data_IF_565639091772
#
_entry.id   IF_565639091772
#
_cell.length_a   1.000
_cell.length_b   1.000
_cell.length_c   1.000
_cell.angle_alpha   90.00
_cell.angle_beta   90.00
_cell.angle_gamma   90.00
#
_symmetry.space_group_name_H-M   'P 1'
#
loop_
_entity.id
_entity.type
_entity.pdbx_description
1 polymer ?
#
# COMPACT_ATOMS: atom_id res chain seq x y z
N UNK A 1 16.41 -1.11 -9.09
CA UNK A 1 15.44 -1.42 -7.83
C UNK A 1 14.72 -2.83 -7.98
N UNK A 2 14.07 -3.52 -7.25
CA UNK A 2 13.62 -4.88 -7.60
C UNK A 2 12.66 -4.76 -9.00
N UNK A 3 12.79 -5.85 -9.87
CA UNK A 3 12.17 -5.60 -11.26
C UNK A 3 10.79 -6.57 -11.58
N UNK A 4 10.16 -6.35 -9.96
CA UNK A 4 8.67 -6.88 -10.00
C UNK A 4 7.88 -5.26 -9.85
N UNK A 5 6.69 -5.66 -9.90
CA UNK A 5 5.52 -4.57 -9.67
C UNK A 5 5.50 -4.19 -7.70
N UNK A 6 6.99 -4.02 -6.96
CA UNK A 6 6.69 -4.39 -6.04
C UNK A 6 6.95 -2.55 -5.42
N UNK A 7 7.43 -2.03 -4.18
CA UNK A 7 7.29 -1.04 -3.75
C UNK A 7 7.78 -0.22 -4.40
N UNK A 8 9.46 -0.30 -4.70
CA UNK A 8 10.21 0.75 -5.04
C UNK A 8 9.30 1.05 -6.72
N UNK A 9 9.04 0.28 -7.51
CA UNK A 9 8.58 0.22 -8.61
C UNK A 9 7.39 1.11 -9.03
N UNK A 10 6.34 0.29 -7.92
CA UNK A 10 5.02 1.13 -7.61
C UNK A 10 5.21 2.90 -7.13
N UNK A 11 6.32 3.17 -6.26
CA UNK A 11 6.55 4.20 -5.77
C UNK A 11 7.19 5.44 -7.11
N UNK A 12 7.98 4.71 -7.98
CA UNK A 12 8.41 5.30 -8.76
C UNK A 12 7.32 5.81 -9.99
N UNK A 13 6.03 4.95 -10.18
CA UNK A 13 4.82 4.75 -10.92
C UNK A 13 3.95 6.35 -9.83
N UNK A 14 4.29 6.21 -8.67
CA UNK A 14 3.32 7.48 -7.79
C UNK A 14 4.04 8.23 -8.30
N UNK A 15 5.36 8.80 -8.24
CA UNK A 15 5.96 10.05 -8.63
C UNK A 15 5.97 10.32 -9.94
N UNK A 16 5.76 10.17 -11.10
CA UNK A 16 5.30 9.92 -12.50
C UNK A 16 3.74 9.97 -12.50
N UNK A 17 2.88 9.72 -11.77
CA UNK A 17 1.58 9.90 -12.15
C UNK A 17 0.79 10.72 -11.36
N UNK A 18 1.55 11.28 -10.39
CA UNK A 18 1.38 12.85 -9.75
C UNK A 18 2.05 13.65 -10.43
N UNK A 19 2.34 13.68 -11.52
CA UNK A 19 3.32 14.58 -12.14
C UNK A 19 4.72 15.05 -11.64
N UNK A 20 5.09 14.58 -11.02
CA UNK A 20 6.64 14.94 -10.24
C UNK A 20 7.65 14.56 -11.14
N UNK A 21 7.57 13.42 -11.86
CA UNK A 21 8.70 12.60 -12.55
C UNK A 21 8.45 13.29 -13.97
N UNK A 22 9.52 13.34 -14.64
CA UNK A 22 9.10 13.57 -16.10
C UNK A 22 8.66 12.32 -16.70
N UNK A 23 7.91 12.21 -17.94
CA UNK A 23 7.23 11.19 -18.76
C UNK A 23 8.53 9.93 -19.23
N UNK A 24 8.43 8.38 -18.65
CA UNK A 24 9.10 7.23 -18.69
C UNK A 24 10.24 7.76 -17.47
N UNK A 25 9.71 8.57 -16.69
CA UNK A 25 10.69 8.12 -15.12
C UNK A 25 10.47 6.70 -14.50
N UNK A 26 9.28 6.14 -14.26
CA UNK A 26 9.28 5.41 -13.19
C UNK A 26 9.55 3.82 -13.91
N UNK A 27 9.34 3.63 -15.56
CA UNK A 27 10.13 2.44 -16.18
C UNK A 27 11.52 1.84 -16.75
N UNK A 28 12.29 3.48 -17.23
CA UNK A 28 13.29 2.86 -17.44
C UNK A 28 14.17 2.28 -16.47
N UNK A 29 14.87 0.91 -17.39
CA UNK A 29 15.93 -0.12 -16.35
C UNK A 29 16.97 1.37 -16.47
N UNK A 30 17.54 1.16 -14.82
CA UNK A 30 18.94 1.74 -14.34
C UNK A 30 20.10 1.67 -15.39
N UNK A 31 20.32 0.75 -16.30
CA UNK A 31 21.25 0.51 -17.05
C UNK A 31 21.36 0.98 -17.92
N UNK A 32 19.93 1.66 -18.54
CA UNK A 32 19.73 2.23 -20.61
C UNK A 32 20.21 3.37 -20.08
N UNK A 33 20.01 3.75 -21.23
CA UNK A 33 20.76 5.20 -21.55
C UNK A 33 20.22 6.24 -21.59
N UNK A 34 18.64 6.12 -21.95
CA UNK A 34 17.73 6.63 -21.75
C UNK A 34 17.08 7.36 -19.95
N UNK A 35 17.58 6.50 -19.25
CA UNK A 35 17.60 7.13 -17.70
C UNK A 35 18.63 8.44 -17.42
N UNK A 36 19.86 8.32 -18.11
CA UNK A 36 21.01 9.47 -17.99
C UNK A 36 20.10 10.36 -18.79
N UNK A 37 19.17 10.35 -20.49
CA UNK A 37 19.31 11.36 -20.68
C UNK A 37 17.89 12.13 -20.24
N UNK A 38 16.93 11.33 -19.25
CA UNK A 38 16.30 11.85 -18.02
C UNK A 38 16.80 12.48 -17.06
N UNK A 39 17.96 12.29 -16.56
CA UNK A 39 18.68 12.82 -15.69
C UNK A 39 19.23 14.00 -15.77
N UNK A 40 19.61 14.34 -17.08
CA UNK A 40 20.01 15.91 -18.01
C UNK A 40 18.94 16.44 -17.94
N UNK A 41 17.92 15.97 -18.53
CA UNK A 41 16.61 16.87 -18.73
C UNK A 41 16.03 17.39 -17.37
N UNK A 42 15.82 16.56 -16.36
CA UNK A 42 15.20 16.40 -14.84
C UNK A 42 16.17 18.05 -14.50
N UNK A 43 17.67 17.88 -15.30
CA UNK A 43 18.65 19.17 -14.30
C UNK A 43 18.58 20.27 -15.15
N UNK A 44 18.02 19.83 -16.36
CA UNK A 44 17.77 21.48 -16.91
C UNK A 44 16.27 21.91 -16.57
N UNK A 45 15.14 20.96 -16.67
CA UNK A 45 13.81 21.46 -16.24
C UNK A 45 13.93 22.06 -14.55
N UNK A 46 14.56 22.06 -13.63
CA UNK A 46 14.32 22.56 -12.40
C UNK A 46 15.37 23.64 -12.16
N UNK A 47 15.71 23.98 -13.04
CA UNK A 47 16.28 25.54 -13.29
C UNK A 47 15.12 26.34 -13.79
N UNK A 48 14.68 25.45 -14.63
CA UNK A 48 13.59 26.65 -15.38
C UNK A 48 12.66 26.36 -13.99
N UNK A 49 12.16 25.70 -13.09
CA UNK A 49 11.29 25.49 -12.35
C UNK A 49 11.55 26.55 -11.40
N UNK A 50 12.25 27.20 -11.02
CA UNK A 50 13.12 28.21 -10.47
C UNK A 50 12.67 29.18 -10.66
N UNK A 51 13.02 29.78 -11.62
CA UNK A 51 12.49 30.78 -12.30
C UNK A 51 10.91 31.10 -12.27
N UNK A 52 10.09 30.32 -13.30
CA UNK A 52 8.83 30.23 -12.75
C UNK A 52 8.10 30.00 -11.23
N UNK A 53 8.98 29.99 -10.21
CA UNK A 53 8.13 29.60 -9.10
C UNK A 53 7.13 28.58 -8.89
N UNK A 54 7.71 27.53 -9.89
CA UNK A 54 6.87 26.17 -9.86
C UNK A 54 7.23 25.27 -8.60
N UNK A 55 5.79 25.50 -7.63
CA UNK A 55 6.31 24.66 -6.20
C UNK A 55 5.74 23.79 -6.48
N UNK A 56 6.12 22.40 -5.32
CA UNK A 56 5.83 21.28 -5.64
C UNK A 56 4.25 20.98 -4.79
N UNK A 57 3.80 22.08 -4.37
CA UNK A 57 2.16 22.49 -3.70
C UNK A 57 1.16 22.52 -5.15
N UNK A 58 1.28 23.27 -6.31
CA UNK A 58 0.89 23.64 -7.21
C UNK A 58 1.01 22.09 -8.42
N UNK A 59 1.62 20.89 -8.15
CA UNK A 59 2.07 20.17 -8.91
C UNK A 59 1.26 18.75 -8.26
N UNK A 60 0.94 18.96 -6.71
CA UNK A 60 1.05 17.74 -5.79
C UNK A 60 -0.78 18.32 -5.25
N UNK A 61 -1.45 18.45 -6.03
CA UNK A 61 -2.80 18.57 -5.58
C UNK A 61 -3.66 17.62 -5.68
N UNK A 62 -5.16 17.78 -4.89
CA UNK A 62 -6.04 16.30 -4.91
C UNK A 62 -6.34 15.98 -6.33
N UNK A 63 -6.37 16.30 -7.38
CA UNK A 63 -6.15 15.86 -8.34
C UNK A 63 -5.29 14.75 -8.64
N UNK A 64 -3.97 15.40 -8.65
CA UNK A 64 -2.72 14.65 -8.91
C UNK A 64 -2.46 13.39 -8.05
N UNK A 65 -3.33 13.52 -6.72
CA UNK A 65 -3.30 12.15 -5.69
C UNK A 65 -4.42 11.45 -6.21
N UNK A 66 -5.63 11.85 -6.77
CA UNK A 66 -6.49 11.33 -7.36
C UNK A 66 -5.89 10.33 -8.53
N UNK A 67 -5.37 10.89 -9.22
CA UNK A 67 -5.35 10.42 -10.62
C UNK A 67 -3.96 9.23 -10.29
N UNK A 68 -2.83 9.75 -9.66
CA UNK A 68 -2.28 8.56 -8.53
C UNK A 68 -2.70 7.20 -8.04
N UNK A 69 -3.67 7.47 -7.18
CA UNK A 69 -4.77 6.02 -7.08
C UNK A 69 -5.29 5.43 -7.99
N UNK A 70 -5.92 6.13 -8.78
CA UNK A 70 -6.27 5.24 -9.87
C UNK A 70 -5.09 4.44 -10.99
N UNK A 71 -4.03 5.47 -11.12
CA UNK A 71 -2.89 4.76 -11.73
C UNK A 71 -2.64 3.05 -10.80
N UNK A 72 -2.55 3.37 -9.60
CA UNK A 72 -2.28 2.63 -8.30
C UNK A 72 -3.23 1.34 -8.88
N UNK A 73 -4.28 1.51 -9.09
CA UNK A 73 -5.10 0.07 -9.39
C UNK A 73 -4.88 -0.63 -10.73
N UNK A 74 -4.50 0.51 -11.68
CA UNK A 74 -3.98 -0.24 -12.94
C UNK A 74 -2.97 -0.49 -13.56
N UNK A 75 -1.81 -0.21 -12.57
CA UNK A 75 -0.73 -1.10 -12.59
C UNK A 75 -0.50 -2.40 -11.42
N UNK A 76 -1.49 -2.65 -10.55
CA UNK A 76 -1.49 -3.43 -9.37
C UNK A 76 -0.32 -3.53 -8.24
N UNK A 77 -0.68 -2.36 -8.35
CA UNK A 77 0.57 -1.55 -7.48
C UNK A 77 0.96 -2.26 -5.75
N UNK A 78 1.59 -1.93 -5.03
CA UNK A 78 2.08 -1.69 -3.62
C UNK A 78 0.89 -1.17 -2.55
N UNK A 79 0.97 -2.06 -1.57
CA UNK A 79 -0.36 -1.78 -0.08
C UNK A 79 0.92 -0.47 0.18
N UNK A 80 1.58 -0.93 0.04
CA UNK A 80 2.59 0.24 1.00
C UNK A 80 2.61 1.73 0.08
N UNK A 81 2.22 1.93 -0.99
CA UNK A 81 1.65 3.11 -1.65
C UNK A 81 0.53 3.65 -0.58
N UNK A 82 -0.16 3.51 -0.11
CA UNK A 82 -1.19 4.28 0.38
C UNK A 82 -1.04 4.55 1.69
N UNK A 83 0.31 3.79 2.33
CA UNK A 83 0.89 4.65 3.36
C UNK A 83 1.40 5.74 3.33
N UNK A 84 2.51 5.70 1.95
CA UNK A 84 3.51 6.69 1.25
C UNK A 84 2.24 8.03 1.22
N UNK A 85 1.34 7.68 0.03
CA UNK A 85 0.81 8.66 -0.26
C UNK A 85 0.25 9.61 -0.15
N UNK A 86 -0.72 9.09 1.35
CA UNK A 86 -1.17 9.70 2.51
C UNK A 86 -0.45 10.54 3.54
N UNK A 87 0.91 9.90 3.81
CA UNK A 87 2.38 10.70 4.68
C UNK A 87 2.07 12.15 3.72
N UNK A 88 2.40 11.41 1.89
CA UNK A 88 3.05 12.96 1.63
C UNK A 88 1.71 13.61 1.36
N UNK A 89 0.55 13.20 1.54
CA UNK A 89 -0.21 14.41 0.83
C UNK A 89 -0.49 15.31 2.67
N UNK A 90 -0.71 14.69 3.27
CA UNK A 90 -0.90 15.38 4.78
C UNK A 90 0.19 16.62 4.59
N UNK A 91 2.11 16.11 4.13
CA UNK A 91 2.94 17.39 4.23
C UNK A 91 2.43 18.52 3.26
N UNK A 92 2.31 18.14 2.25
CA UNK A 92 1.59 19.21 1.55
C UNK A 92 0.31 20.27 2.03
N UNK A 93 -0.29 19.22 2.51
CA UNK A 93 -1.62 20.04 3.02
C UNK A 93 -2.72 19.74 2.24
N UNK A 94 -2.94 18.39 1.28
CA UNK A 94 -4.16 17.98 0.71
C UNK A 94 -4.69 16.49 2.06
N UNK A 95 -6.26 17.38 1.63
CA UNK A 95 -6.69 15.99 2.43
C UNK A 95 -7.03 14.76 1.60
N UNK A 96 -6.08 13.87 2.12
CA UNK A 96 -6.66 12.41 1.31
C UNK A 96 -6.12 11.41 2.57
N UNK A 97 -7.70 10.08 2.40
CA UNK A 97 -7.64 9.39 3.51
C UNK A 97 -7.94 8.13 3.24
N UNK A 98 -7.80 7.35 3.68
CA UNK A 98 -7.41 6.06 3.30
C UNK A 98 -8.91 5.73 2.27
N UNK A 99 -10.45 6.16 2.70
CA UNK A 99 -11.50 5.36 2.25
C UNK A 99 -11.24 6.60 0.89
N UNK A 100 -10.66 7.54 0.69
CA UNK A 100 -10.67 7.65 -1.19
C UNK A 100 -9.76 6.37 -2.23
N UNK A 101 -8.59 5.78 -1.83
CA UNK A 101 -8.33 4.59 -1.95
C UNK A 101 -9.61 3.39 -2.36
N UNK A 102 -10.55 3.40 -2.06
CA UNK A 102 -11.76 2.25 -1.87
C UNK A 102 -12.67 3.11 -3.02
N UNK A 103 -13.02 4.16 -2.37
CA UNK A 103 -14.17 5.23 -3.16
C UNK A 103 -13.85 5.34 -4.75
N UNK A 104 -12.15 5.97 -5.17
CA UNK A 104 -11.87 6.29 -6.25
C UNK A 104 -11.14 5.26 -7.38
N UNK A 105 -10.79 3.76 -6.99
CA UNK A 105 -10.54 2.84 -7.14
C UNK A 105 -10.33 1.35 -6.83
N UNK A 106 -11.15 1.18 -6.19
CA UNK A 106 -11.21 -0.32 -6.16
C UNK A 106 -11.72 -1.33 -6.90
N UNK A 107 -13.02 -0.40 -7.73
CA UNK A 107 -13.93 -1.56 -8.58
C UNK A 107 -12.54 -0.88 -10.24
N UNK A 108 -11.37 -0.64 -10.06
CA UNK A 108 -10.78 -0.29 -11.37
C UNK A 108 -9.75 -1.44 -11.50
N UNK A 109 -9.92 -1.90 -13.09
CA UNK A 109 -9.10 -2.91 -13.37
C UNK A 109 -7.56 -2.35 -13.34
N UNK A 110 -6.66 -3.97 -13.18
CA UNK A 110 -5.38 -3.76 -13.65
C UNK A 110 -5.22 -4.36 -14.85
N UNK A 111 -4.50 -3.31 -15.97
CA UNK A 111 -3.89 -3.74 -17.41
C UNK A 111 -2.90 -4.20 -17.10
N UNK A 112 -1.58 -4.66 -16.07
CA UNK A 112 -0.42 -4.24 -15.85
C UNK A 112 -0.39 -5.82 -15.53
N UNK A 113 0.32 -6.67 -16.62
CA UNK A 113 0.78 -8.33 -16.35
C UNK A 113 2.23 -8.77 -15.77
N UNK A 114 2.34 -7.77 -14.78
CA UNK A 114 3.51 -8.12 -14.18
C UNK A 114 3.36 -8.68 -12.39
N UNK A 115 4.40 -9.58 -12.56
CA UNK A 115 4.80 -9.94 -10.92
C UNK A 115 4.78 -8.64 -9.83
N UNK A 116 4.10 -9.01 -8.55
CA UNK A 116 3.61 -10.71 -8.29
C UNK A 116 2.14 -10.71 -8.72
N UNK A 117 1.16 -9.90 -9.41
CA UNK A 117 -0.09 -10.96 -9.63
C UNK A 117 -0.26 -11.24 -11.17
N UNK A 118 1.22 -10.89 -12.07
CA UNK A 118 1.30 -11.35 -13.59
C UNK A 118 2.11 -12.42 -13.62
N UNK A 119 2.67 -12.33 -15.21
CA UNK A 119 3.91 -12.93 -16.09
C UNK A 119 4.87 -12.37 -15.62
N UNK A 120 5.41 -11.22 -16.62
CA UNK A 120 6.41 -10.52 -16.58
C UNK A 120 6.94 -9.35 -15.88
N UNK A 121 7.93 -8.64 -16.01
CA UNK A 121 8.78 -7.73 -15.11
C UNK A 121 9.44 -6.57 -15.77
N UNK A 122 9.82 -5.56 -14.91
CA UNK A 122 9.62 -4.26 -15.14
C UNK A 122 10.44 -3.67 -16.72
N UNK A 123 11.35 -4.70 -17.09
CA UNK A 123 12.32 -4.38 -18.19
C UNK A 123 10.93 -4.96 -19.41
N UNK A 124 9.97 -5.57 -19.81
CA UNK A 124 9.14 -5.83 -20.67
C UNK A 124 7.84 -5.11 -20.18
N UNK A 125 7.59 -4.29 -19.11
CA UNK A 125 6.47 -2.87 -18.94
C UNK A 125 7.39 -1.82 -19.65
N UNK A 126 8.57 -1.49 -19.37
CA UNK A 126 9.51 -0.41 -20.00
C UNK A 126 9.30 -0.38 -21.79
N UNK A 127 9.61 -1.96 -22.39
CA UNK A 127 9.33 -2.02 -23.30
C UNK A 127 8.13 -2.03 -24.41
N UNK A 128 6.99 -2.18 -23.36
CA UNK A 128 5.34 -2.29 -23.80
C UNK A 128 5.11 -0.78 -24.16
N UNK A 129 5.80 0.75 -23.22
CA UNK A 129 5.41 1.60 -23.70
C UNK A 129 5.72 2.43 -21.54
N UNK A 130 5.46 1.48 -20.94
CA UNK A 130 5.68 2.02 -19.42
C UNK A 130 4.52 2.82 -18.88
N UNK A 131 4.30 3.14 -17.74
CA UNK A 131 3.22 4.25 -17.72
C UNK A 131 2.62 5.00 -18.20
N UNK A 132 3.05 5.98 -19.18
CA UNK A 132 2.35 7.10 -20.45
C UNK A 132 1.10 5.97 -20.89
N UNK A 133 1.58 4.73 -21.18
CA UNK A 133 0.84 3.94 -21.91
C UNK A 133 -0.59 3.55 -20.98
N UNK A 134 -0.24 3.05 -19.99
CA UNK A 134 -1.45 2.78 -19.14
C UNK A 134 -2.22 4.05 -17.96
N UNK A 135 -1.50 5.05 -18.52
CA UNK A 135 -2.72 6.16 -17.55
C UNK A 135 -2.81 6.69 -18.93
N UNK A 136 -2.96 6.57 -20.30
CA UNK A 136 -3.33 6.81 -21.15
C UNK A 136 -4.67 6.08 -21.63
N UNK A 137 -4.85 4.48 -21.29
CA UNK A 137 -5.55 3.70 -21.62
C UNK A 137 -6.60 4.10 -20.45
N UNK A 138 -6.64 4.32 -19.10
CA UNK A 138 -7.35 5.16 -18.48
C UNK A 138 -7.85 6.11 -18.49
N UNK A 139 -7.49 7.03 -19.25
CA UNK A 139 -7.54 8.39 -19.30
C UNK A 139 -9.27 9.46 -18.99
N UNK A 140 -9.80 8.40 -19.13
CA UNK A 140 -11.38 8.85 -19.39
C UNK A 140 -11.24 9.23 -17.44
N UNK A 141 -10.70 8.06 -16.93
CA UNK A 141 -10.69 8.10 -15.43
C UNK A 141 -10.12 9.21 -14.63
N UNK A 142 -9.24 9.89 -15.37
CA UNK A 142 -8.00 10.89 -15.36
C UNK A 142 -8.21 12.52 -15.36
N UNK A 143 -8.07 13.16 -14.34
CA UNK A 143 -7.52 14.46 -14.14
C UNK A 143 -6.70 15.21 -15.41
N UNK A 144 -6.84 15.06 -16.94
CA UNK A 144 -6.10 15.10 -17.54
C UNK A 144 -5.61 16.63 -17.53
N UNK A 145 -5.78 17.68 -17.18
CA UNK A 145 -5.36 19.09 -16.87
C UNK A 145 -4.66 19.51 -15.59
N UNK A 146 -4.39 18.36 -14.75
CA UNK A 146 -3.31 18.20 -13.81
C UNK A 146 -1.62 18.69 -14.09
N UNK A 147 -1.85 19.66 -13.74
CA UNK A 147 -0.36 20.63 -13.86
C UNK A 147 1.44 19.17 -13.65
N UNK A 148 2.04 18.97 -14.51
CA UNK A 148 3.06 18.11 -13.81
C UNK A 148 4.35 19.61 -14.08
N UNK A 149 5.79 18.60 -13.70
CA UNK A 149 6.85 19.02 -12.69
C UNK A 149 7.27 19.74 -14.44
N UNK A 150 7.01 19.25 -15.58
CA UNK A 150 7.41 19.73 -16.94
C UNK A 150 6.60 20.85 -17.49
N UNK A 151 5.78 21.23 -16.35
CA UNK A 151 5.04 22.80 -17.10
C UNK A 151 3.68 22.32 -18.08
N UNK A 152 3.83 20.88 -18.38
CA UNK A 152 2.65 20.23 -19.35
C UNK A 152 1.77 19.72 -19.04
N UNK A 153 0.25 19.77 -19.18
CA UNK A 153 -0.38 18.82 -18.43
C UNK A 153 -0.59 17.43 -18.39
N UNK A 154 -1.46 16.57 -17.58
CA UNK A 154 -1.01 15.20 -17.62
C UNK A 154 -1.39 14.36 -18.92
N UNK A 155 -2.80 14.82 -19.25
CA UNK A 155 -3.12 14.54 -20.71
C UNK A 155 -2.33 14.94 -21.45
N UNK A 156 -1.60 15.96 -21.76
CA UNK A 156 -0.85 16.29 -23.03
C UNK A 156 0.57 15.30 -23.10
N UNK A 157 1.10 15.04 -21.43
CA UNK A 157 2.34 14.20 -21.31
C UNK A 157 2.02 12.36 -22.20
N UNK A 158 0.71 11.98 -21.97
CA UNK A 158 0.22 10.61 -22.40
C UNK A 158 -0.23 10.78 -23.41
N UNK A 159 -0.55 11.77 -24.73
CA UNK A 159 -1.42 11.54 -25.65
C UNK A 159 -0.42 11.14 -27.01
N UNK A 160 0.34 11.25 -26.97
CA UNK A 160 1.04 10.57 -27.85
C UNK A 160 1.97 9.07 -27.22
N UNK A 161 1.40 8.49 -26.07
CA UNK A 161 1.89 7.32 -26.03
C UNK A 161 1.70 6.23 -26.39
N UNK A 162 2.05 4.87 -26.90
CA UNK A 162 2.18 3.99 -27.83
C UNK A 162 2.16 2.69 -27.00
N UNK A 163 1.32 2.13 -27.52
CA UNK A 163 1.40 0.41 -26.53
C UNK A 163 2.44 -0.36 -27.57
N UNK A 164 3.32 -0.89 -26.97
CA UNK A 164 4.14 -1.42 -28.08
C UNK A 164 3.98 -3.13 -27.67
N UNK A 165 3.01 -3.23 -26.55
CA UNK A 165 3.49 -5.30 -26.15
C UNK A 165 1.66 -5.20 -25.11
N UNK A 166 0.51 -5.50 -26.32
CA UNK A 166 -0.75 -5.70 -25.26
C UNK A 166 -0.83 -7.12 -24.60
N UNK A 167 0.36 -7.55 -24.60
CA UNK A 167 0.11 -9.09 -23.41
C UNK A 167 0.76 -8.72 -21.77
N UNK A 168 1.46 -7.48 -22.50
CA UNK A 168 1.99 -7.12 -20.65
C UNK A 168 1.33 -5.35 -20.34
N UNK A 169 0.86 -4.96 -20.96
CA UNK A 169 0.00 -3.51 -20.51
C UNK A 169 -1.54 -4.23 -21.63
N UNK A 170 -2.80 -4.76 -20.71
CA UNK A 170 -3.52 -4.68 -21.61
C UNK A 170 -4.43 -4.22 -21.97
N UNK A 171 -5.58 -3.70 -22.55
CA UNK A 171 -6.84 -2.85 -23.30
C UNK A 171 -7.86 -2.86 -22.12
N UNK A 172 -8.06 -1.62 -21.59
CA UNK A 172 -9.20 -1.19 -20.94
C UNK A 172 -10.57 -2.12 -20.89
N UNK A 173 -10.78 -2.38 -22.32
CA UNK A 173 -11.89 -3.08 -22.61
C UNK A 173 -11.51 -4.69 -22.33
N UNK A 174 -10.45 -5.36 -21.99
CA UNK A 174 -10.07 -6.80 -21.73
C UNK A 174 -9.03 -6.57 -20.83
N UNK A 175 -9.17 -5.89 -19.08
CA UNK A 175 -7.91 -5.84 -18.76
C UNK A 175 -7.73 -7.16 -18.09
N UNK A 176 -5.99 -7.13 -17.51
CA UNK A 176 -5.63 -8.27 -16.73
C UNK A 176 -6.42 -9.01 -15.84
N UNK A 177 -7.02 -7.99 -14.88
CA UNK A 177 -8.18 -8.19 -13.50
C UNK A 177 -8.84 -7.13 -13.74
N UNK A 178 -10.39 -7.63 -13.49
CA UNK A 178 -11.40 -6.87 -13.82
C UNK A 178 -11.66 -5.50 -12.50
N UNK A 179 -11.50 -6.25 -11.05
CA UNK A 179 -11.83 -5.65 -9.83
C UNK A 179 -9.91 -6.01 -8.68
N UNK A 180 -9.21 -4.66 -9.54
CA UNK A 180 -7.78 -4.85 -8.75
C UNK A 180 -7.25 -3.88 -7.95
N UNK A 181 -8.19 -2.75 -7.55
CA UNK A 181 -7.40 -1.82 -7.12
C UNK A 181 -8.00 -2.11 -5.35
N UNK A 182 -6.66 -1.76 -4.55
CA UNK A 182 -6.72 -1.99 -3.19
C UNK A 182 -8.37 -1.48 -2.54
N UNK A 183 -9.03 -2.40 -1.68
CA UNK A 183 -9.99 -2.64 -0.91
C UNK A 183 -10.09 -2.09 0.30
N UNK A 184 -10.37 -1.07 1.39
CA UNK A 184 -10.56 -0.77 2.24
C UNK A 184 -11.58 -1.58 3.08
N UNK A 185 -11.02 -2.31 4.06
CA UNK A 185 -11.97 -2.98 5.42
C UNK A 185 -12.27 -2.58 6.54
N UNK A 186 -13.61 -2.31 6.55
CA UNK A 186 -14.16 -1.73 7.99
C UNK A 186 -15.01 -2.58 8.62
N UNK A 187 -14.83 -2.52 10.10
CA UNK A 187 -15.51 -3.65 10.86
C UNK A 187 -15.27 -3.50 12.23
N UNK A 188 -15.84 -4.16 13.90
CA UNK A 188 -15.28 -3.65 14.83
C UNK A 188 -13.88 -4.44 14.86
N UNK A 189 -13.13 -5.17 14.00
CA UNK A 189 -12.08 -5.65 13.81
C UNK A 189 -10.77 -4.62 13.64
N UNK A 190 -11.50 -3.76 12.42
CA UNK A 190 -10.60 -2.77 12.19
C UNK A 190 -11.34 -1.43 12.18
N UNK A 191 -11.45 -0.79 13.06
CA UNK A 191 -12.66 0.32 12.70
C UNK A 191 -11.72 1.78 12.30
N UNK A 192 -10.61 1.87 12.38
CA UNK A 192 -10.11 2.68 11.89
C UNK A 192 -9.42 2.76 9.87
N UNK A 193 -10.01 1.21 9.65
CA UNK A 193 -9.80 0.13 8.70
C UNK A 193 -8.61 -0.45 8.51
N UNK A 194 -8.76 -1.18 7.70
CA UNK A 194 -7.71 -2.41 7.13
C UNK A 194 -7.36 -2.50 5.74
N UNK A 195 -6.42 -2.72 4.97
CA UNK A 195 -6.47 -2.75 3.22
C UNK A 195 -6.17 -4.50 2.75
N UNK A 196 -6.72 -4.78 1.83
CA UNK A 196 -6.20 -5.89 1.22
C UNK A 196 -6.21 -5.77 -0.47
N UNK A 197 -5.65 -6.62 -1.19
CA UNK A 197 -4.93 -6.28 -2.63
C UNK A 197 -5.64 -7.05 -3.13
N UNK A 198 -7.27 -7.22 -3.90
CA UNK A 198 -7.57 -8.58 -4.62
C UNK A 198 -7.05 -8.76 -5.56
N UNK A 199 -6.11 -7.81 -6.53
CA UNK A 199 -5.24 -8.63 -7.44
C UNK A 199 -4.55 -9.32 -7.02
N UNK A 200 -3.77 -9.82 -5.77
CA UNK A 200 -2.88 -10.81 -5.58
C UNK A 200 -3.56 -11.93 -5.10
N UNK A 201 -4.81 -11.71 -4.59
CA UNK A 201 -5.90 -12.62 -3.88
C UNK A 201 -6.73 -14.11 -4.34
N UNK A 202 -6.89 -14.63 -4.00
CA UNK A 202 -7.66 -15.68 -4.02
C UNK A 202 -8.82 -15.57 -4.55
N UNK A 203 -9.44 -15.71 -5.22
CA UNK A 203 -11.25 -15.02 -5.51
C UNK A 203 -12.29 -16.00 -4.48
N UNK A 204 -12.10 -17.36 -4.32
CA UNK A 204 -12.42 -17.66 -3.40
C UNK A 204 -12.50 -17.43 -1.99
N UNK A 205 -11.53 -17.07 -1.61
CA UNK A 205 -11.16 -16.23 -0.21
C UNK A 205 -11.51 -14.68 0.00
N UNK A 206 -11.96 -14.35 -0.80
CA UNK A 206 -12.41 -13.12 -0.73
C UNK A 206 -14.04 -12.63 0.01
N UNK A 207 -14.23 -14.22 0.59
CA UNK A 207 -15.40 -14.07 1.14
C UNK A 207 -15.65 -15.44 2.27
N UNK A 208 -14.73 -15.48 3.23
CA UNK A 208 -14.95 -16.42 4.30
C UNK A 208 -14.76 -15.85 5.45
N UNK A 209 -15.06 -17.35 6.10
CA UNK A 209 -15.45 -16.76 7.66
C UNK A 209 -14.78 -18.35 8.09
N UNK A 210 -13.71 -18.29 9.53
CA UNK A 210 -12.93 -19.11 9.71
C UNK A 210 -12.43 -18.63 11.40
N UNK A 211 -12.02 -19.97 12.31
CA UNK A 211 -11.35 -19.15 13.51
C UNK A 211 -10.03 -18.84 13.32
N UNK A 212 -9.64 -18.20 14.36
CA UNK A 212 -8.72 -17.10 14.70
C UNK A 212 -7.68 -18.26 14.99
N UNK A 213 -6.54 -18.21 14.13
CA UNK A 213 -5.21 -18.81 15.11
C UNK A 213 -4.08 -17.50 15.03
N UNK A 214 -3.80 -17.20 16.42
CA UNK A 214 -3.46 -16.16 16.93
C UNK A 214 -1.69 -16.72 16.98
N UNK A 215 -0.87 -15.49 16.69
CA UNK A 215 0.26 -15.40 16.97
C UNK A 215 0.48 -13.66 17.80
N UNK A 216 1.03 -13.98 19.01
CA UNK A 216 1.25 -12.46 20.03
C UNK A 216 1.93 -11.52 19.21
N UNK A 217 3.62 -12.38 18.78
CA UNK A 217 4.18 -11.07 18.21
C UNK A 217 5.26 -12.36 17.02
N UNK A 218 6.47 -11.83 15.95
CA UNK A 218 6.88 -12.27 15.11
C UNK A 218 7.66 -13.67 15.76
N UNK A 219 8.15 -13.68 16.64
CA UNK A 219 8.65 -14.55 17.89
C UNK A 219 7.66 -15.94 17.80
N UNK A 220 6.79 -15.23 18.36
CA UNK A 220 5.42 -16.49 18.23
C UNK A 220 5.16 -16.84 17.09
N UNK A 221 5.27 -16.17 15.81
CA UNK A 221 4.98 -17.06 14.83
C UNK A 221 6.00 -17.75 14.46
N UNK A 222 7.59 -17.43 14.15
CA UNK A 222 8.17 -18.32 13.96
C UNK A 222 8.47 -19.22 15.01
N UNK A 223 8.44 -19.21 16.42
CA UNK A 223 7.84 -20.56 16.89
C UNK A 223 7.05 -21.68 16.65
N UNK A 224 6.21 -20.85 15.98
CA UNK A 224 4.69 -22.47 15.82
C UNK A 224 4.43 -22.52 14.85
N UNK A 225 4.98 -21.81 13.66
CA UNK A 225 4.23 -21.93 12.36
C UNK A 225 4.29 -23.60 11.68
N UNK A 226 5.91 -23.47 12.13
CA UNK A 226 6.21 -24.90 11.32
C UNK A 226 5.78 -26.10 12.60
N UNK A 227 5.39 -25.77 14.03
CA UNK A 227 4.97 -27.15 14.29
C UNK A 227 3.74 -27.76 14.04
N UNK A 228 4.13 -29.42 14.05
CA UNK A 228 2.83 -30.16 13.11
C UNK A 228 2.06 -30.31 14.46
N UNK A 229 2.13 -30.16 15.19
CA UNK A 229 0.95 -30.07 16.83
C UNK A 229 -0.18 -28.64 16.81
N UNK A 230 0.73 -27.95 15.99
CA UNK A 230 -0.42 -26.27 15.76
C UNK A 230 -2.12 -26.62 15.25
N UNK A 231 -2.67 -26.40 16.08
CA UNK A 231 -3.92 -26.35 15.90
C UNK A 231 -4.50 -25.57 14.68
N UNK A 232 -4.17 -26.24 13.43
CA UNK A 232 -4.36 -24.91 12.19
C UNK A 232 -5.03 -26.22 10.78
N UNK A 233 -5.49 -25.79 10.31
CA UNK A 233 -6.28 -26.10 8.99
C UNK A 233 -6.54 -25.05 8.21
N UNK A 234 -6.62 -25.39 6.43
CA UNK A 234 -6.74 -24.48 5.74
C UNK A 234 -8.26 -23.25 5.74
N UNK A 235 -9.48 -23.46 6.62
CA UNK A 235 -9.69 -22.96 6.42
C UNK A 235 -10.06 -21.82 7.90
N UNK A 236 -8.62 -21.94 8.69
CA UNK A 236 -8.54 -21.34 9.22
C UNK A 236 -7.75 -19.55 9.29
N UNK A 237 -7.66 -18.32 10.04
CA UNK A 237 -7.77 -17.38 9.55
C UNK A 237 -6.19 -16.98 10.09
N UNK A 238 -5.19 -16.97 10.30
CA UNK A 238 -3.56 -16.65 10.83
C UNK A 238 -3.70 -15.07 11.16
N UNK A 239 -3.74 -14.88 12.18
CA UNK A 239 -3.96 -13.28 12.89
C UNK A 239 -2.23 -13.09 13.69
N UNK A 240 -1.99 -12.20 13.24
CA UNK A 240 -0.43 -11.57 13.69
C UNK A 240 -0.59 -10.56 14.33
N UNK A 241 -0.21 -10.09 15.56
CA UNK A 241 -0.28 -9.00 16.44
C UNK A 241 0.96 -8.16 16.07
N UNK A 242 1.69 -7.22 17.34
CA UNK A 242 2.09 -6.29 17.91
C UNK A 242 3.23 -5.95 16.34
N UNK A 243 2.71 -5.87 14.80
CA UNK A 243 3.58 -6.14 14.15
C UNK A 243 3.61 -4.44 13.39
N UNK A 244 2.81 -3.18 14.07
CA UNK A 244 2.23 -2.48 13.44
C UNK A 244 3.58 -1.06 13.75
N UNK A 245 3.24 0.08 13.66
CA UNK A 245 4.13 1.31 13.63
C UNK A 245 5.10 1.05 14.94
N UNK A 246 4.11 1.23 15.92
CA UNK A 246 4.53 0.98 17.77
C UNK A 246 4.94 -0.47 18.11
N UNK A 247 4.13 -1.58 17.56
CA UNK A 247 4.34 -2.94 17.89
C UNK A 247 5.49 -3.52 17.68
N UNK A 248 6.24 -3.60 16.01
CA UNK A 248 6.96 -4.07 15.75
C UNK A 248 8.18 -3.68 16.42
N UNK A 249 8.94 -2.84 16.56
CA UNK A 249 8.25 -1.44 15.52
C UNK A 249 8.36 -0.73 14.44
N UNK A 250 8.11 0.52 13.34
CA UNK A 250 8.36 0.27 12.29
C UNK A 250 7.90 0.05 11.20
N UNK A 251 6.41 -0.91 11.59
CA UNK A 251 5.65 -1.76 11.03
C UNK A 251 6.50 -2.76 9.84
N UNK A 252 7.49 -3.44 10.11
CA UNK A 252 7.80 -4.18 9.48
C UNK A 252 6.91 -5.25 8.11
N UNK A 253 7.58 -5.69 7.32
CA UNK A 253 6.63 -6.48 6.00
C UNK A 253 6.84 -8.01 6.26
N UNK A 254 5.61 -8.16 7.54
CA UNK A 254 5.67 -9.46 8.13
C UNK A 254 4.35 -10.15 7.66
N UNK A 255 2.96 -9.38 7.36
CA UNK A 255 2.20 -9.53 6.82
C UNK A 255 1.43 -10.50 5.65
N UNK A 256 2.88 -10.82 5.35
CA UNK A 256 2.48 -12.07 4.28
C UNK A 256 3.14 -13.33 5.00
N UNK A 257 2.06 -13.79 5.92
CA UNK A 257 2.64 -15.33 7.18
C UNK A 257 2.95 -16.20 6.05
N UNK A 258 4.25 -17.11 6.07
CA UNK A 258 4.09 -18.15 5.12
C UNK A 258 3.11 -19.11 5.84
N UNK A 259 2.58 -19.97 5.05
CA UNK A 259 1.47 -20.91 5.81
C UNK A 259 1.96 -22.12 6.58
N UNK A 260 1.50 -22.62 7.42
CA UNK A 260 2.15 -24.12 7.98
C UNK A 260 2.09 -25.26 6.98
N UNK A 261 3.48 -25.82 7.31
CA UNK A 261 4.12 -26.63 6.40
C UNK A 261 3.03 -28.25 5.89
N UNK A 262 2.08 -28.38 6.93
CA UNK A 262 0.93 -29.58 6.60
C UNK A 262 0.06 -28.56 5.59
N UNK A 263 -0.59 -27.48 5.66
CA UNK A 263 -1.19 -26.61 5.13
C UNK A 263 -0.83 -27.46 3.38
N UNK A 264 0.33 -26.55 3.63
CA UNK A 264 0.94 -26.65 1.97
C UNK A 264 0.97 -28.16 1.38
N UNK A 265 1.33 -29.06 2.18
CA UNK A 265 1.49 -30.99 1.86
C UNK A 265 0.10 -30.99 1.34
N UNK A 266 -0.83 -30.43 1.66
CA UNK A 266 -2.04 -30.72 0.90
C UNK A 266 -2.85 -30.48 -0.82
N UNK A 267 -1.66 -29.20 -0.88
CA UNK A 267 -1.28 -28.59 -1.92
C UNK A 267 -2.26 -27.27 -2.13
N UNK A 268 -2.14 -26.88 -1.13
CA UNK A 268 -3.07 -25.62 -0.38
C UNK A 268 -2.17 -24.36 -0.79
N UNK A 269 -1.99 -23.68 -1.64
CA UNK A 269 -0.98 -21.99 -1.71
C UNK A 269 -1.78 -21.35 -0.72
N UNK A 270 -2.83 -20.91 -0.39
CA UNK A 270 -3.30 -19.73 0.26
C UNK A 270 -4.03 -19.59 1.57
N UNK A 271 -4.11 -18.66 2.33
CA UNK A 271 -5.08 -19.12 3.61
C UNK A 271 -5.37 -17.23 3.54
N UNK A 272 -6.49 -17.34 4.91
CA UNK A 272 -6.77 -15.11 4.92
C UNK A 272 -5.72 -15.41 6.01
N UNK A 273 -4.86 -13.87 5.73
CA UNK A 273 -4.10 -13.75 7.40
C UNK A 273 -4.29 -12.22 7.27
N UNK A 274 -4.24 -12.23 8.75
CA UNK A 274 -4.73 -10.77 8.83
C UNK A 274 -3.56 -10.05 10.15
N UNK A 275 -3.14 -9.12 9.59
CA UNK A 275 -2.08 -7.90 10.69
C UNK A 275 -2.27 -6.53 10.85
N UNK A 276 -1.73 -5.77 11.31
CA UNK A 276 -1.10 -4.94 11.96
C UNK A 276 0.11 -4.18 11.02
N UNK A 277 0.52 -5.15 10.46
CA UNK A 277 2.01 -5.41 9.24
C UNK A 277 1.55 -4.35 8.11
N UNK A 278 2.69 -4.69 7.60
CA UNK A 278 2.83 -4.32 5.72
C UNK A 278 3.15 -5.77 5.30
N UNK A 279 3.38 -5.45 4.48
CA UNK A 279 3.99 -6.76 2.87
C UNK A 279 4.49 -6.27 2.16
N UNK A 280 5.58 -6.78 1.38
CA UNK A 280 6.59 -6.71 0.89
C UNK A 280 5.55 -6.17 -0.71
N UNK A 281 5.65 -5.38 -1.16
CA UNK A 281 4.81 -5.08 -2.71
C UNK A 281 4.94 -6.26 -3.58
N UNK A 282 6.04 -7.08 -3.56
CA UNK A 282 6.03 -8.93 -4.34
C UNK A 282 5.16 -9.70 -4.11
N UNK A 283 4.59 -9.31 -2.34
CA UNK A 283 3.70 -10.64 -2.00
C UNK A 283 2.27 -10.69 -2.74
N UNK A 284 2.20 -11.83 -2.53
CA UNK A 284 0.64 -12.61 -3.28
C UNK A 284 -0.20 -12.77 -2.27
N UNK A 285 -1.42 -13.58 -2.60
CA UNK A 285 -2.54 -14.25 -1.33
C UNK A 285 -3.31 -13.24 -0.37
N UNK A 286 -4.11 -13.77 -0.40
CA UNK A 286 -5.51 -12.94 0.31
C UNK A 286 -5.07 -12.45 2.25
N UNK A 287 -4.65 -11.69 1.91
CA UNK A 287 -3.91 -10.88 3.13
C UNK A 287 -4.13 -9.44 3.52
N UNK A 288 -5.06 -9.18 4.84
CA UNK A 288 -4.93 -8.08 5.45
C UNK A 288 -3.93 -7.36 5.99
N UNK A 289 -3.78 -6.25 5.53
CA UNK A 289 -2.55 -5.41 6.28
C UNK A 289 -3.33 -3.97 6.76
N UNK A 290 -2.48 -3.37 7.91
CA UNK A 290 -2.37 -2.31 8.08
C UNK A 290 -3.70 -2.43 9.22
N UNK A 291 -3.78 -3.13 9.51
CA UNK A 291 -5.00 -2.91 10.60
C UNK A 291 -4.91 -1.63 11.68
N UNK A 292 -5.92 -0.95 11.69
CA UNK A 292 -5.53 0.24 12.61
C UNK A 292 -6.90 0.17 13.37
N UNK A 293 -7.22 0.71 14.78
CA UNK A 293 -5.27 0.94 15.22
C UNK A 293 -4.64 -0.41 15.39
N UNK A 294 -3.66 -0.64 15.69
CA UNK A 294 -2.75 -1.45 15.87
C UNK A 294 -2.78 -2.26 16.83
N UNK A 295 -2.50 -3.60 16.76
CA UNK A 295 -2.45 -4.10 18.61
C UNK A 295 -1.76 -3.70 19.78
N UNK A 296 -0.67 -3.12 18.91
CA UNK A 296 -0.10 -2.19 20.69
C UNK A 296 -0.55 -0.76 21.20
N UNK A 297 -1.35 -0.54 20.11
CA UNK A 297 -2.23 0.85 20.57
C UNK A 297 -3.54 0.35 20.74
N UNK A 298 -4.00 -0.59 21.66
CA UNK A 298 -5.01 -0.80 22.15
C UNK A 298 -6.39 -1.20 20.63
N UNK A 299 -6.12 -1.90 19.28
CA UNK A 299 -6.86 -1.97 18.57
C UNK A 299 -7.18 -3.43 18.89
N UNK A 300 -8.64 -3.16 19.01
CA UNK A 300 -9.32 -4.63 18.42
C UNK A 300 -8.96 -5.90 17.99
N UNK A 301 -7.69 -5.64 17.24
CA UNK A 301 -6.90 -7.14 16.65
C UNK A 301 -5.87 -7.07 17.94
N UNK A 302 -5.72 -6.20 18.95
CA UNK A 302 -4.88 -7.23 20.47
C UNK A 302 -5.67 -7.49 20.92
N UNK A 303 -6.84 -7.88 21.33
CA UNK A 303 -7.97 -8.89 21.82
C UNK A 303 -8.52 -10.04 21.30
N UNK A 304 -8.08 -10.28 20.14
CA UNK A 304 -8.21 -11.43 19.28
C UNK A 304 -7.73 -12.58 19.72
N UNK A 305 -8.31 -13.64 20.36
CA UNK A 305 -8.26 -14.86 21.14
C UNK A 305 -8.13 -16.30 20.26
N UNK A 306 -7.47 -17.35 20.03
CA UNK A 306 -7.49 -18.59 19.60
C UNK A 306 -8.72 -19.21 19.66
N UNK A 307 -9.47 -19.45 18.78
CA UNK A 307 -11.03 -19.95 18.86
C UNK A 307 -11.83 -19.01 18.56
N UNK A 308 -12.07 -17.59 18.26
CA UNK A 308 -12.64 -16.33 17.81
C UNK A 308 -12.79 -16.71 16.20
N UNK A 309 -14.33 -16.18 15.76
CA UNK A 309 -14.66 -16.25 14.52
C UNK A 309 -14.67 -15.41 13.93
N UNK A 310 -13.64 -15.06 12.75
CA UNK A 310 -13.63 -13.59 12.00
C UNK A 310 -14.22 -14.12 10.86
N UNK A 311 -14.57 -12.87 9.88
CA UNK A 311 -15.29 -12.79 8.84
C UNK A 311 -14.74 -12.02 7.74
N UNK A 312 -13.99 -12.39 6.86
CA UNK A 312 -13.39 -11.25 5.97
C UNK A 312 -14.75 -11.55 4.44
N UNK A 313 -15.13 -10.59 4.93
CA UNK A 313 -15.77 -9.92 3.30
C UNK A 313 -15.52 -8.67 2.47
N UNK A 314 -14.68 -9.02 1.26
CA UNK A 314 -14.42 -7.51 0.86
C UNK A 314 -15.28 -7.20 -0.29
N UNK A 315 -16.14 -7.68 -1.09
CA UNK A 315 -17.39 -7.53 -1.55
C UNK A 315 -18.17 -6.13 -0.81
N UNK A 316 -18.15 -6.49 0.46
CA UNK A 316 -19.37 -5.40 1.60
C UNK A 316 -18.38 -4.84 2.35
N UNK A 317 -16.86 -5.04 1.94
CA UNK A 317 -15.67 -3.70 2.67
C UNK A 317 -15.89 -4.72 4.21
N UNK A 318 -16.34 -5.58 4.42
CA UNK A 318 -16.51 -5.95 5.95
C UNK A 318 -15.14 -7.03 6.37
N UNK A 319 -14.56 -6.46 7.33
CA UNK A 319 -13.98 -7.30 8.63
C UNK A 319 -14.02 -7.52 10.08
N UNK A 320 -14.97 -8.66 10.06
CA UNK A 320 -15.76 -8.94 11.65
C UNK A 320 -15.29 -9.40 12.38
N UNK A 321 -14.89 -9.46 13.88
CA UNK A 321 -14.75 -10.45 14.73
C UNK A 321 -15.95 -10.50 15.77
N UNK A 322 -16.48 -12.00 15.31
CA UNK A 322 -18.04 -12.18 15.91
C UNK A 322 -17.71 -12.95 17.61
N UNK A 323 -17.69 -11.68 18.19
CA UNK A 323 -17.73 -11.78 19.39
C UNK A 323 -18.76 -11.15 19.97
N UNK A 324 -19.58 -10.71 21.40
CA UNK A 324 -20.53 -9.58 21.62
C UNK A 324 -19.47 -7.85 21.74
N UNK A 325 -20.34 -7.39 21.89
CA UNK A 325 -19.73 -5.89 22.12
C UNK A 325 -19.36 -5.49 23.23
N UNK A 326 -20.11 -6.53 24.39
CA UNK A 326 -20.00 -6.58 26.01
C UNK A 326 -18.59 -7.54 25.87
N UNK A 327 -18.14 -8.38 25.14
CA UNK A 327 -16.81 -9.07 25.44
C UNK A 327 -15.82 -8.11 24.89
N UNK A 328 -16.17 -7.82 23.56
CA UNK A 328 -15.02 -6.85 23.04
C UNK A 328 -14.57 -6.13 23.72
N UNK A 329 -15.54 -5.12 24.41
CA UNK A 329 -15.69 -4.24 25.73
C UNK A 329 -14.81 -4.26 26.63
N UNK A 330 -15.54 -5.39 27.11
CA UNK A 330 -14.68 -6.52 28.12
C UNK A 330 -13.15 -6.61 28.14
N UNK A 331 -13.06 -7.17 27.28
CA UNK A 331 -11.45 -7.62 27.07
C UNK A 331 -10.52 -6.54 26.33
N UNK A 332 -10.86 -5.37 25.65
CA UNK A 332 -10.56 -4.03 25.46
C UNK A 332 -10.20 -3.23 27.20
N UNK A 333 -11.18 -3.51 27.90
CA UNK A 333 -10.83 -2.64 29.07
C UNK A 333 -9.85 -3.59 30.21
N UNK A 334 -9.49 -4.65 29.65
CA UNK A 334 -8.89 -4.93 30.32
C UNK A 334 -6.85 -5.49 29.68
N UNK A 335 -7.19 -4.99 28.62
CA UNK A 335 -5.48 -5.04 27.94
C UNK A 335 -4.77 -3.88 28.29
N UNK A 336 -3.50 -4.42 28.58
CA UNK A 336 -2.16 -3.59 28.44
C UNK A 336 -1.30 -3.44 27.85
N UNK A 337 -0.80 -2.49 27.38
CA UNK A 337 0.14 -1.77 26.18
C UNK A 337 1.27 -2.77 26.33
N UNK A 338 1.99 -3.80 25.63
CA UNK A 338 3.34 -4.12 25.81
C UNK A 338 4.11 -3.00 26.14
N UNK A 339 5.15 -3.50 27.11
CA UNK A 339 6.27 -2.69 27.17
C UNK A 339 7.03 -2.11 26.24
N UNK A 340 7.55 -1.08 26.06
CA UNK A 340 8.23 -1.03 24.82
C UNK A 340 10.10 -1.48 25.21
N UNK A 341 10.41 -2.30 24.17
CA UNK A 341 11.88 -2.74 24.37
C UNK A 341 12.74 -1.53 25.18
N UNK A 342 12.76 -0.18 24.60
CA UNK A 342 13.68 1.12 24.66
C UNK A 342 12.59 1.61 25.18
N UNK A 343 13.47 2.66 26.00
CA UNK A 343 13.29 3.64 27.27
C UNK A 343 13.40 5.07 26.88
N UNK A 344 14.77 5.01 25.92
CA UNK A 344 15.22 6.43 25.30
C UNK A 344 15.62 6.12 23.61
N UNK A 345 15.99 7.52 23.11
CA UNK A 345 16.78 7.44 21.72
C UNK A 345 15.78 7.45 20.87
N UNK A 346 16.40 7.58 19.54
CA UNK A 346 14.87 7.67 18.39
C UNK A 346 13.78 6.47 18.46
N UNK A 347 13.80 5.56 19.29
CA UNK A 347 13.07 4.32 19.34
C UNK A 347 11.72 5.13 20.53
N UNK A 348 12.30 5.66 21.60
CA UNK A 348 11.40 6.37 22.14
C UNK A 348 10.70 7.45 21.29
N UNK A 349 11.44 8.56 20.47
CA UNK A 349 10.83 9.46 19.80
C UNK A 349 9.27 8.68 18.95
N UNK A 350 10.14 7.37 18.19
CA UNK A 350 9.41 7.16 17.48
C UNK A 350 8.23 6.52 17.97
N UNK A 351 7.96 6.01 18.33
CA UNK A 351 6.93 5.06 19.76
C UNK A 351 5.89 5.95 19.94
N UNK A 352 6.55 7.45 20.42
CA UNK A 352 5.40 8.12 20.88
C UNK A 352 4.96 9.22 20.11
N UNK A 353 5.78 9.46 18.78
CA UNK A 353 4.99 10.36 18.13
C UNK A 353 4.78 9.89 16.71
N UNK A 354 4.45 8.33 16.15
CA UNK A 354 4.35 7.71 15.21
C UNK A 354 2.61 7.87 15.25
N UNK A 355 2.10 8.34 14.06
CA UNK A 355 0.36 8.07 13.46
C UNK A 355 0.43 6.85 13.04
N UNK A 356 -0.59 6.19 13.04
CA UNK A 356 -1.20 5.01 12.54
C UNK A 356 -1.07 4.45 10.99
N UNK A 357 -1.37 3.53 11.12
CA UNK A 357 -1.05 3.58 9.26
C UNK A 357 -1.83 3.80 8.41
N UNK A 358 -3.35 4.28 8.54
CA UNK A 358 -4.41 5.16 8.01
C UNK A 358 -4.44 6.61 8.18
N UNK A 359 -2.79 7.31 8.91
CA UNK A 359 -2.77 8.50 9.13
C UNK A 359 -0.90 8.13 8.11
N UNK A 360 -0.50 7.43 7.46
CA UNK A 360 0.94 7.56 6.77
C UNK A 360 1.81 7.35 7.75
N UNK A 361 1.97 6.92 8.83
CA UNK A 361 2.78 6.50 9.91
C UNK A 361 4.12 7.86 9.59
N UNK A 362 3.92 8.45 9.70
CA UNK A 362 4.64 9.88 10.17
C UNK A 362 4.26 10.28 11.64
N UNK A 363 5.47 11.38 11.56
CA UNK A 363 5.17 11.55 13.03
C UNK A 363 4.64 12.91 13.54
N UNK A 364 3.69 13.17 14.50
CA UNK A 364 2.75 13.60 14.25
C UNK A 364 3.34 15.24 14.29
N UNK A 365 4.62 15.72 14.84
CA UNK A 365 5.34 16.69 14.86
C UNK A 365 5.56 17.32 13.38
N UNK A 366 5.64 16.68 12.57
CA UNK A 366 6.34 16.47 11.21
C UNK A 366 5.03 16.74 10.22
N UNK A 367 4.00 16.30 10.76
CA UNK A 367 2.97 16.81 9.73
C UNK A 367 2.69 18.50 9.34
N UNK A 368 2.67 18.80 8.25
CA UNK A 368 2.04 19.96 7.57
C UNK A 368 3.71 20.59 6.93
N UNK A 369 3.09 21.78 6.16
CA UNK A 369 4.30 22.33 5.72
C UNK A 369 4.60 23.74 6.52
N UNK A 370 6.10 23.77 6.64
CA UNK A 370 6.97 24.94 7.19
C UNK A 370 7.42 25.63 6.53
N UNK A 371 7.82 25.82 4.73
CA UNK A 371 8.07 26.97 4.07
C UNK A 371 9.70 26.63 4.15
N UNK A 372 9.95 27.77 3.36
CA UNK A 372 11.31 27.55 2.92
C UNK A 372 12.04 29.00 3.93
N UNK A 373 11.24 29.11 5.08
CA UNK A 373 11.81 30.52 5.91
C UNK A 373 13.61 30.27 5.88
N UNK A 374 14.09 31.49 5.55
CA UNK A 374 15.47 32.06 5.66
C UNK A 374 15.62 31.72 7.07
N UNK A 375 16.70 31.46 7.69
CA UNK A 375 16.72 31.52 9.41
C UNK A 375 17.47 32.69 9.53
N UNK A 376 17.08 33.47 11.35
CA UNK A 376 18.54 34.18 11.77
C UNK A 376 19.92 34.41 11.06
N UNK A 377 20.23 35.24 10.65
CA UNK A 377 22.02 35.36 10.70
C UNK A 377 22.65 34.60 11.55
N UNK A 378 23.37 33.77 11.44
CA UNK A 378 24.34 32.92 12.01
C UNK A 378 25.36 34.02 12.80
N UNK A 379 25.58 35.04 12.44
CA UNK A 379 26.21 36.32 12.90
C UNK A 379 26.04 37.68 12.90
#
# INVERSE_FOLDING_TARGET
HCMTMGTASTMACMVEALGLGLPGNAAYPAVDGRRNVLARNAGRRIVDMVHEDQLLSQVLTRQAFENAIKTLAAIGGSTNAVIHLIAIARRIGVDLKIEDFDRLASELPCLVNLQPSGKFLMEDFCYAGGLPVVMKEIAQHLHLDAVTANGRTMGENIADAQNYNPEVILPLASPFKDKAGIAVLRGNLAPRGAVIKPSAATPALMVHKGRAVVFETIEDFHARIDDENLDVDENCILVLKNCGPKGYPGMAEVGNMPLPPKVLRKGITDMVRISDARMSGTAYGTVVLHTAPEAAAGGPLAVVQNGDIIELDVPNRKLQLHISDEELARRLSTWQAPPPPLTSGYWKLYVDHVLQADEGVDLDFLVGKRGAFVPRDNH
#
